data_IF_124317103392
#
_entry.id   IF_124317103392
#
_cell.length_a   1.000
_cell.length_b   1.000
_cell.length_c   1.000
_cell.angle_alpha   90.00
_cell.angle_beta   90.00
_cell.angle_gamma   90.00
#
_symmetry.space_group_name_H-M   'P 1'
#
loop_
_entity.id
_entity.type
_entity.pdbx_description
1 polymer ?
#
# COMPACT_ATOMS: atom_id res chain seq x y z
N UNK A 1 -72.41 106.55 -105.36
CA UNK A 1 -72.18 105.18 -105.04
C UNK A 1 -71.49 105.22 -103.72
N UNK A 2 -72.87 104.65 -103.18
CA UNK A 2 -72.85 104.98 -101.74
C UNK A 2 -71.73 104.58 -100.31
N UNK A 3 -71.51 106.24 -100.18
CA UNK A 3 -70.52 106.73 -99.19
C UNK A 3 -70.84 105.90 -97.74
N UNK A 4 -72.05 105.91 -97.56
CA UNK A 4 -72.39 104.99 -96.16
C UNK A 4 -72.07 103.43 -96.56
N UNK A 5 -71.86 102.88 -97.36
CA UNK A 5 -71.66 101.48 -97.58
C UNK A 5 -69.70 101.29 -97.25
N UNK A 6 -69.49 102.37 -97.95
CA UNK A 6 -67.30 102.73 -97.36
C UNK A 6 -67.32 103.11 -96.18
N UNK A 7 -67.66 104.23 -95.29
CA UNK A 7 -68.10 104.45 -94.11
C UNK A 7 -68.14 102.92 -93.13
N UNK A 8 -69.60 102.21 -93.30
CA UNK A 8 -69.82 101.05 -92.87
C UNK A 8 -68.18 99.87 -93.15
N UNK A 9 -68.04 99.98 -94.13
CA UNK A 9 -66.70 98.95 -94.45
C UNK A 9 -65.45 99.18 -93.57
N UNK A 10 -65.24 100.56 -93.39
CA UNK A 10 -63.94 100.99 -92.61
C UNK A 10 -64.40 101.03 -91.18
N UNK A 11 -65.53 100.89 -90.71
CA UNK A 11 -66.01 100.60 -89.01
C UNK A 11 -65.97 99.30 -89.42
N UNK A 12 -66.29 98.57 -89.91
CA UNK A 12 -66.41 96.98 -89.70
C UNK A 12 -64.93 96.73 -89.44
N UNK A 13 -63.68 97.55 -90.49
CA UNK A 13 -62.63 96.52 -90.88
C UNK A 13 -61.54 96.95 -89.57
N UNK A 14 -62.12 98.41 -88.74
CA UNK A 14 -61.41 98.86 -87.81
C UNK A 14 -62.22 97.92 -86.47
N UNK A 15 -63.33 97.67 -86.49
CA UNK A 15 -63.90 96.41 -85.43
C UNK A 15 -63.51 94.95 -84.96
N UNK A 16 -63.25 94.86 -86.63
CA UNK A 16 -62.61 93.32 -86.75
C UNK A 16 -61.09 93.39 -86.40
N UNK A 17 -60.57 94.54 -86.39
CA UNK A 17 -58.58 94.81 -86.07
C UNK A 17 -59.11 94.80 -84.66
N UNK A 18 -59.59 95.66 -84.17
CA UNK A 18 -59.60 95.77 -82.62
C UNK A 18 -59.97 94.17 -81.96
N UNK A 19 -60.87 93.35 -82.66
CA UNK A 19 -61.51 92.22 -81.53
C UNK A 19 -60.46 91.28 -82.25
N UNK A 20 -59.87 90.89 -83.46
CA UNK A 20 -58.26 90.38 -83.29
C UNK A 20 -57.29 90.80 -82.67
N UNK A 21 -57.35 91.81 -82.14
CA UNK A 21 -55.87 92.35 -81.67
C UNK A 21 -55.99 92.45 -80.34
N UNK A 22 -57.39 92.97 -79.71
CA UNK A 22 -58.02 92.80 -78.27
C UNK A 22 -58.26 91.72 -77.60
N UNK A 23 -59.29 91.37 -78.28
CA UNK A 23 -60.44 90.44 -77.75
C UNK A 23 -60.17 89.31 -77.95
N UNK A 24 -59.46 88.75 -78.87
CA UNK A 24 -59.42 87.14 -79.42
C UNK A 24 -58.23 86.75 -78.92
N UNK A 25 -56.40 87.06 -78.71
CA UNK A 25 -55.77 86.36 -77.97
C UNK A 25 -56.18 86.19 -76.48
N UNK A 26 -56.75 86.99 -75.78
CA UNK A 26 -57.03 86.59 -74.51
C UNK A 26 -58.13 85.56 -74.35
N UNK A 27 -58.76 84.92 -75.48
CA UNK A 27 -59.81 84.49 -75.60
C UNK A 27 -59.10 82.52 -75.75
N UNK A 28 -58.92 82.88 -76.96
CA UNK A 28 -57.57 81.83 -77.08
C UNK A 28 -55.83 81.35 -76.29
N UNK A 29 -55.62 82.38 -75.73
CA UNK A 29 -54.72 82.08 -74.73
C UNK A 29 -55.51 81.34 -73.29
N UNK A 30 -57.00 81.49 -73.12
CA UNK A 30 -57.71 80.94 -71.82
C UNK A 30 -58.36 80.19 -72.33
N UNK A 31 -58.36 79.02 -73.62
CA UNK A 31 -58.67 78.02 -74.06
C UNK A 31 -57.63 77.04 -74.36
N UNK A 32 -56.30 77.41 -74.61
CA UNK A 32 -55.24 76.87 -74.73
C UNK A 32 -54.52 76.43 -73.49
N UNK A 33 -54.72 77.11 -72.59
CA UNK A 33 -53.99 77.10 -71.00
C UNK A 33 -55.09 76.46 -70.38
N UNK A 34 -56.59 76.07 -70.65
CA UNK A 34 -57.75 75.20 -70.41
C UNK A 34 -57.23 73.70 -71.12
N UNK A 35 -56.64 73.58 -72.48
CA UNK A 35 -56.41 72.72 -73.09
C UNK A 35 -54.67 72.11 -72.37
N UNK A 36 -54.50 72.73 -72.30
CA UNK A 36 -53.28 72.32 -71.74
C UNK A 36 -52.81 71.81 -70.28
N UNK A 37 -53.75 72.35 -69.15
CA UNK A 37 -54.01 71.83 -67.92
C UNK A 37 -54.78 70.49 -67.95
N UNK A 38 -55.91 70.45 -69.43
CA UNK A 38 -56.26 68.94 -69.21
C UNK A 38 -55.47 67.66 -70.01
N UNK A 39 -54.72 68.62 -70.58
CA UNK A 39 -53.60 67.06 -71.53
C UNK A 39 -52.53 67.04 -70.12
N UNK A 40 -51.83 68.04 -69.72
CA UNK A 40 -51.30 67.80 -68.58
C UNK A 40 -51.96 66.58 -67.35
N UNK A 41 -52.99 67.26 -66.85
CA UNK A 41 -53.77 66.35 -65.81
C UNK A 41 -53.78 65.01 -66.40
N UNK A 42 -54.43 64.90 -68.12
CA UNK A 42 -54.81 63.28 -68.47
C UNK A 42 -52.93 62.68 -68.23
N UNK A 43 -52.42 62.93 -68.85
CA UNK A 43 -50.89 62.37 -68.56
C UNK A 43 -50.21 62.28 -67.47
N UNK A 44 -50.49 63.32 -66.45
CA UNK A 44 -50.24 62.83 -65.25
C UNK A 44 -51.37 61.76 -64.39
N UNK A 45 -52.33 61.65 -64.66
CA UNK A 45 -53.17 60.78 -64.51
C UNK A 45 -53.44 59.46 -64.59
N UNK A 46 -52.40 59.00 -66.43
CA UNK A 46 -51.98 58.01 -66.70
C UNK A 46 -50.58 57.62 -66.25
N UNK A 47 -49.24 58.39 -65.40
CA UNK A 47 -48.18 58.15 -65.11
C UNK A 47 -48.87 57.77 -63.71
N UNK A 48 -49.59 58.36 -62.80
CA UNK A 48 -50.01 57.62 -61.98
C UNK A 48 -50.93 56.34 -61.56
N UNK A 49 -51.51 55.86 -62.79
CA UNK A 49 -52.06 54.72 -63.04
C UNK A 49 -50.72 53.38 -62.82
N UNK A 50 -50.09 54.03 -64.07
CA UNK A 50 -48.62 53.52 -64.10
C UNK A 50 -47.71 53.14 -63.02
N UNK A 51 -47.58 54.06 -62.47
CA UNK A 51 -46.79 53.90 -61.17
C UNK A 51 -47.65 53.21 -59.97
N UNK A 52 -48.84 53.17 -59.79
CA UNK A 52 -49.74 52.16 -59.36
C UNK A 52 -49.65 51.25 -59.12
N UNK A 53 -49.51 50.58 -60.75
CA UNK A 53 -49.53 49.20 -61.06
C UNK A 53 -48.06 48.90 -61.18
N UNK A 54 -46.95 49.36 -61.07
CA UNK A 54 -45.17 49.21 -60.56
C UNK A 54 -45.14 48.85 -59.58
N UNK A 55 -45.87 49.49 -58.49
CA UNK A 55 -45.95 49.87 -56.70
C UNK A 55 -46.49 48.59 -56.53
N UNK A 56 -47.82 48.53 -56.64
CA UNK A 56 -48.62 46.76 -56.79
C UNK A 56 -48.18 45.42 -57.32
N UNK A 57 -46.77 45.67 -58.28
CA UNK A 57 -46.17 44.24 -58.96
C UNK A 57 -44.92 44.44 -58.06
N UNK A 58 -44.02 45.80 -58.05
CA UNK A 58 -43.10 45.46 -57.29
C UNK A 58 -43.41 44.92 -55.06
N UNK A 59 -44.77 45.74 -54.74
CA UNK A 59 -44.99 44.56 -53.55
C UNK A 59 -45.96 43.55 -53.60
N UNK A 60 -45.95 43.32 -54.38
CA UNK A 60 -46.29 41.26 -54.81
C UNK A 60 -44.98 41.05 -54.83
N UNK A 61 -43.85 40.96 -55.58
CA UNK A 61 -42.58 40.56 -56.07
C UNK A 61 -41.92 40.38 -54.81
N UNK A 62 -41.72 41.47 -53.51
CA UNK A 62 -41.87 41.82 -52.05
C UNK A 62 -42.06 40.60 -51.65
N UNK A 63 -43.69 40.35 -51.33
CA UNK A 63 -44.31 39.96 -50.61
C UNK A 63 -43.47 38.28 -51.01
N UNK A 64 -43.88 37.71 -52.37
CA UNK A 64 -43.14 36.31 -52.68
C UNK A 64 -41.96 36.10 -52.06
N UNK A 65 -41.05 36.96 -52.56
CA UNK A 65 -39.13 37.12 -52.05
C UNK A 65 -39.36 36.83 -50.02
N UNK A 66 -40.18 37.84 -49.79
CA UNK A 66 -40.39 37.28 -48.43
C UNK A 66 -41.16 36.21 -47.42
N UNK A 67 -41.68 35.67 -48.40
CA UNK A 67 -42.67 34.27 -48.29
C UNK A 67 -41.09 33.28 -48.79
N UNK A 68 -40.91 33.41 -49.27
CA UNK A 68 -39.63 32.34 -50.07
C UNK A 68 -38.41 32.35 -48.86
N UNK A 69 -37.99 33.38 -48.28
CA UNK A 69 -37.28 33.66 -46.98
C UNK A 69 -37.61 32.84 -45.93
N UNK A 70 -38.84 33.35 -46.08
CA UNK A 70 -39.70 32.64 -44.54
C UNK A 70 -39.79 31.38 -44.35
N UNK A 71 -39.78 30.33 -45.53
CA UNK A 71 -40.04 28.98 -45.66
C UNK A 71 -38.46 28.98 -46.04
N UNK A 72 -37.83 29.80 -46.09
CA UNK A 72 -36.14 29.11 -46.14
C UNK A 72 -35.49 29.08 -44.89
N UNK A 73 -35.92 29.95 -43.96
CA UNK A 73 -35.83 30.17 -42.21
C UNK A 73 -36.73 29.09 -41.58
N UNK A 74 -37.37 28.46 -41.97
CA UNK A 74 -38.30 27.91 -41.34
C UNK A 74 -37.76 26.64 -41.69
N UNK A 75 -37.43 25.94 -42.99
CA UNK A 75 -36.86 24.69 -43.22
C UNK A 75 -35.45 24.91 -42.69
N UNK A 76 -34.46 25.68 -42.78
CA UNK A 76 -33.38 25.72 -41.81
C UNK A 76 -33.83 25.53 -40.09
N UNK A 77 -34.43 26.23 -39.86
CA UNK A 77 -34.77 26.23 -38.02
C UNK A 77 -35.32 24.77 -37.76
N UNK A 78 -35.85 24.30 -38.72
CA UNK A 78 -36.22 22.78 -38.61
C UNK A 78 -35.06 21.52 -38.68
N UNK A 79 -33.79 22.13 -39.73
CA UNK A 79 -33.08 21.27 -39.87
C UNK A 79 -31.94 21.37 -38.79
N UNK A 80 -31.61 22.47 -38.34
CA UNK A 80 -31.19 22.70 -37.11
C UNK A 80 -31.65 22.30 -35.60
N UNK A 81 -32.98 21.97 -35.93
CA UNK A 81 -33.50 21.58 -34.66
C UNK A 81 -33.75 19.65 -34.90
N UNK A 82 -33.80 18.98 -35.92
CA UNK A 82 -33.75 17.63 -36.20
C UNK A 82 -31.77 18.07 -35.79
N UNK A 83 -30.77 18.17 -36.53
CA UNK A 83 -29.73 17.98 -35.90
C UNK A 83 -29.26 18.04 -34.12
N UNK A 84 -29.88 18.86 -33.40
CA UNK A 84 -29.69 19.13 -32.12
C UNK A 84 -30.00 18.05 -31.25
N UNK A 85 -31.62 17.78 -31.79
CA UNK A 85 -32.41 16.25 -30.98
C UNK A 85 -31.69 15.04 -31.42
N UNK A 86 -30.55 14.88 -32.53
CA UNK A 86 -29.07 13.67 -32.95
C UNK A 86 -28.44 14.00 -32.66
N UNK A 87 -27.66 15.22 -32.25
CA UNK A 87 -26.84 15.35 -31.60
C UNK A 87 -26.60 14.94 -29.89
N UNK A 88 -28.16 15.68 -29.17
CA UNK A 88 -28.43 15.02 -28.01
C UNK A 88 -28.29 13.67 -27.52
N UNK A 89 -29.31 12.83 -28.62
CA UNK A 89 -29.55 11.62 -28.83
C UNK A 89 -28.23 10.98 -28.51
N UNK A 90 -27.02 10.86 -29.46
CA UNK A 90 -25.83 10.38 -29.44
C UNK A 90 -25.22 10.56 -28.55
N UNK A 91 -24.90 11.90 -27.71
CA UNK A 91 -24.40 12.50 -26.56
C UNK A 91 -24.96 11.82 -25.44
N UNK A 92 -26.36 11.73 -25.24
CA UNK A 92 -27.09 11.10 -24.71
C UNK A 92 -26.72 9.25 -24.31
N UNK A 93 -26.69 8.88 -25.89
CA UNK A 93 -26.22 6.95 -25.54
C UNK A 93 -24.34 6.97 -25.08
N UNK A 94 -24.10 8.13 -25.40
CA UNK A 94 -22.74 7.66 -25.09
C UNK A 94 -22.62 7.91 -23.39
N UNK A 95 -22.91 8.76 -22.59
CA UNK A 95 -22.93 9.24 -21.33
C UNK A 95 -24.05 7.56 -20.94
N UNK A 96 -24.81 7.40 -21.13
CA UNK A 96 -25.66 6.13 -20.78
C UNK A 96 -24.66 5.00 -21.35
N UNK A 97 -23.60 4.72 -22.35
CA UNK A 97 -23.00 3.40 -22.15
C UNK A 97 -21.79 3.52 -21.39
N UNK A 98 -21.36 4.80 -20.98
CA UNK A 98 -20.37 5.60 -20.30
C UNK A 98 -20.72 4.85 -18.41
N UNK A 99 -22.16 5.16 -18.26
CA UNK A 99 -22.84 4.65 -16.55
C UNK A 99 -22.87 2.95 -16.86
N UNK A 100 -23.34 2.88 -18.05
CA UNK A 100 -23.58 1.46 -18.05
C UNK A 100 -21.98 0.21 -17.88
N UNK A 101 -20.82 0.92 -18.32
CA UNK A 101 -19.28 0.20 -18.49
C UNK A 101 -19.23 1.10 -16.64
N UNK A 102 -19.36 1.65 -16.49
CA UNK A 102 -18.54 1.92 -14.82
C UNK A 102 -19.59 1.23 -13.78
N UNK A 103 -21.12 1.06 -14.28
CA UNK A 103 -21.76 0.36 -13.12
C UNK A 103 -21.13 -1.28 -13.56
N UNK A 104 -20.91 -1.97 -14.66
CA UNK A 104 -20.29 -3.51 -14.76
C UNK A 104 -19.20 -3.45 -13.88
N UNK A 105 -18.40 -2.18 -13.94
CA UNK A 105 -17.12 -2.26 -13.34
C UNK A 105 -17.15 -2.81 -11.73
N UNK A 106 -18.01 -1.52 -11.42
CA UNK A 106 -18.45 -1.92 -9.96
C UNK A 106 -19.26 -2.77 -9.44
N UNK A 107 -19.90 -3.59 -10.47
CA UNK A 107 -20.48 -4.79 -9.46
C UNK A 107 -19.28 -5.96 -9.83
N UNK A 108 -18.70 -5.96 -10.75
CA UNK A 108 -17.52 -7.08 -10.87
C UNK A 108 -16.50 -6.74 -9.76
N UNK A 109 -16.15 -6.01 -9.20
CA UNK A 109 -15.18 -5.63 -7.93
C UNK A 109 -16.11 -5.71 -6.99
N UNK A 110 -17.16 -5.26 -6.46
CA UNK A 110 -18.04 -5.67 -5.60
C UNK A 110 -18.45 -7.72 -5.72
N UNK A 111 -18.33 -8.22 -6.43
CA UNK A 111 -18.34 -9.43 -6.65
C UNK A 111 -17.40 -10.28 -6.26
N UNK A 112 -16.11 -9.87 -6.76
CA UNK A 112 -14.60 -10.36 -6.23
C UNK A 112 -14.52 -9.81 -5.17
N UNK A 113 -14.61 -8.67 -4.28
CA UNK A 113 -14.98 -8.62 -3.04
C UNK A 113 -15.60 -9.50 -2.21
N UNK A 114 -16.86 -9.55 -2.40
CA UNK A 114 -17.76 -10.69 -1.60
C UNK A 114 -17.23 -12.33 -2.03
N UNK A 115 -16.25 -12.54 -3.23
CA UNK A 115 -15.73 -13.89 -3.21
C UNK A 115 -14.74 -13.95 -2.67
N UNK A 116 -13.70 -12.79 -1.84
CA UNK A 116 -12.98 -13.06 -1.23
C UNK A 116 -13.10 -13.46 0.33
N UNK A 117 -13.88 -12.38 0.55
CA UNK A 117 -14.71 -12.64 1.69
C UNK A 117 -15.20 -14.21 2.12
N UNK A 118 -16.17 -14.60 1.33
CA UNK A 118 -16.55 -16.19 0.78
C UNK A 118 -15.41 -16.85 1.63
N UNK A 119 -14.06 -16.44 0.64
CA UNK A 119 -13.24 -17.57 0.63
C UNK A 119 -12.51 -17.40 2.22
N UNK A 120 -12.64 -16.45 2.80
CA UNK A 120 -11.85 -16.20 3.99
C UNK A 120 -12.83 -16.80 5.07
N UNK A 121 -13.95 -17.10 4.90
CA UNK A 121 -15.18 -17.40 6.15
C UNK A 121 -14.61 -19.30 5.78
N UNK A 122 -14.79 -19.32 4.46
CA UNK A 122 -15.15 -20.96 4.04
C UNK A 122 -13.48 -21.64 5.00
N UNK A 123 -12.33 -20.77 4.23
CA UNK A 123 -11.29 -21.16 5.24
C UNK A 123 -10.97 -21.00 6.60
N UNK A 124 -11.36 -19.75 7.59
CA UNK A 124 -11.80 -20.47 8.56
C UNK A 124 -12.69 -21.40 9.02
N UNK A 125 -13.87 -22.46 8.63
CA UNK A 125 -14.49 -23.24 8.52
C UNK A 125 -14.04 -24.61 8.51
N UNK A 126 -13.26 -24.80 7.18
CA UNK A 126 -12.04 -25.76 6.27
C UNK A 126 -11.24 -26.05 8.09
N UNK A 127 -10.33 -24.61 8.47
CA UNK A 127 -9.56 -25.03 9.60
C UNK A 127 -10.70 -25.41 10.90
N UNK A 128 -11.60 -25.13 11.36
CA UNK A 128 -12.45 -25.29 11.96
C UNK A 128 -12.65 -27.02 12.39
N UNK A 129 -12.83 -27.26 10.50
CA UNK A 129 -13.80 -28.56 10.26
C UNK A 129 -12.29 -29.15 10.50
N UNK A 130 -11.08 -29.53 9.70
CA UNK A 130 -10.17 -30.29 9.81
C UNK A 130 -9.22 -30.62 11.83
N UNK A 131 -9.83 -29.06 12.32
CA UNK A 131 -9.10 -29.15 13.75
C UNK A 131 -10.19 -30.29 14.34
N UNK A 132 -11.29 -30.70 14.01
CA UNK A 132 -12.32 -31.14 14.70
C UNK A 132 -12.41 -32.86 14.58
N UNK A 133 -11.99 -32.81 12.61
CA UNK A 133 -11.57 -34.41 12.20
C UNK A 133 -10.43 -34.76 12.67
N UNK A 134 -9.12 -34.35 12.99
CA UNK A 134 -7.68 -34.41 13.74
C UNK A 134 -8.32 -34.57 14.98
N UNK A 135 -8.94 -34.01 16.25
CA UNK A 135 -8.91 -33.94 17.54
C UNK A 135 -10.02 -35.45 17.48
N UNK A 136 -10.63 -35.77 16.59
CA UNK A 136 -11.34 -37.40 16.33
C UNK A 136 -10.80 -38.71 16.01
N UNK A 137 -9.16 -38.27 14.89
CA UNK A 137 -8.26 -39.00 14.75
C UNK A 137 -7.29 -39.06 14.59
N UNK A 138 -6.52 -38.59 16.00
CA UNK A 138 -5.29 -38.91 16.68
C UNK A 138 -5.56 -39.92 17.14
N UNK A 139 -5.24 -40.87 16.06
CA UNK A 139 -5.15 -42.64 16.54
C UNK A 139 -3.47 -42.83 15.99
N UNK A 140 -2.36 -43.56 16.92
CA UNK A 140 -1.84 -43.82 17.55
C UNK A 140 -0.19 -43.88 16.25
N UNK A 141 -0.95 -44.19 14.98
CA UNK A 141 0.40 -44.61 14.01
C UNK A 141 0.39 -43.47 12.93
N UNK A 142 -0.29 -42.04 12.88
CA UNK A 142 -0.12 -41.06 11.89
C UNK A 142 1.20 -40.21 12.23
N UNK A 143 1.88 -40.41 13.77
CA UNK A 143 2.59 -40.22 13.74
C UNK A 143 4.33 -39.82 13.15
N UNK A 144 4.61 -40.77 12.25
CA UNK A 144 5.45 -40.75 11.71
C UNK A 144 5.97 -40.73 10.16
N UNK A 145 5.11 -40.48 9.94
CA UNK A 145 5.01 -39.68 8.06
C UNK A 145 5.41 -37.95 8.13
N UNK A 146 5.78 -38.10 9.48
CA UNK A 146 5.41 -36.27 9.19
C UNK A 146 7.10 -35.61 9.99
N UNK A 147 7.97 -36.86 10.54
CA UNK A 147 9.09 -36.81 10.99
C UNK A 147 10.08 -36.17 9.51
N UNK A 148 9.78 -36.99 8.39
CA UNK A 148 10.74 -37.00 7.22
C UNK A 148 10.82 -35.79 6.25
N UNK A 149 9.80 -35.31 6.22
CA UNK A 149 9.42 -34.05 5.11
C UNK A 149 10.12 -32.73 5.81
N UNK A 150 10.05 -32.58 7.37
CA UNK A 150 10.59 -30.78 7.93
C UNK A 150 12.23 -31.16 7.91
N UNK A 151 12.90 -32.14 8.10
CA UNK A 151 14.51 -32.19 7.95
C UNK A 151 15.24 -31.29 6.89
N UNK A 152 14.56 -30.83 5.65
CA UNK A 152 15.34 -30.55 4.57
C UNK A 152 15.11 -29.34 4.29
N UNK A 153 14.64 -28.38 5.25
CA UNK A 153 14.62 -26.63 4.77
C UNK A 153 15.09 -25.75 5.56
N UNK A 154 15.95 -25.83 6.73
CA UNK A 154 16.22 -24.80 7.60
C UNK A 154 17.74 -25.06 8.08
N UNK A 155 18.74 -24.88 7.64
CA UNK A 155 20.01 -24.60 8.61
C UNK A 155 20.76 -23.17 7.65
N UNK A 156 20.09 -22.52 7.96
CA UNK A 156 21.06 -20.74 8.61
C UNK A 156 20.75 -19.68 9.09
N UNK A 157 21.08 -19.44 10.64
CA UNK A 157 21.48 -18.18 10.92
C UNK A 157 21.90 -18.68 12.39
N UNK A 158 23.17 -17.55 12.71
CA UNK A 158 23.44 -17.18 14.22
C UNK A 158 23.74 -16.36 14.14
N UNK A 159 23.99 -15.98 15.70
CA UNK A 159 23.95 -14.44 15.93
C UNK A 159 24.79 -14.43 17.48
N UNK A 160 25.45 -13.34 18.18
CA UNK A 160 26.69 -13.06 18.43
C UNK A 160 27.28 -12.33 20.09
N UNK A 161 28.00 -12.36 20.34
CA UNK A 161 29.19 -12.46 21.66
C UNK A 161 29.88 -10.77 22.36
N UNK A 162 30.18 -10.58 23.32
CA UNK A 162 30.49 -9.63 24.21
C UNK A 162 32.09 -10.03 24.76
N UNK A 163 32.56 -8.43 25.23
CA UNK A 163 33.75 -8.49 25.60
C UNK A 163 34.91 -8.83 26.43
N UNK A 164 34.58 -9.25 27.67
CA UNK A 164 35.13 -9.89 28.74
C UNK A 164 35.69 -11.29 28.58
N UNK A 165 35.27 -12.00 27.33
CA UNK A 165 35.49 -13.39 27.60
C UNK A 165 36.51 -13.19 27.00
N UNK A 166 37.67 -12.29 26.48
CA UNK A 166 38.82 -12.35 25.85
C UNK A 166 40.22 -12.63 26.41
N UNK A 167 39.95 -12.04 27.92
CA UNK A 167 40.72 -12.16 29.03
C UNK A 167 40.93 -13.17 29.65
N UNK A 168 39.42 -14.34 30.42
CA UNK A 168 39.82 -15.48 30.94
C UNK A 168 39.90 -16.44 29.99
N UNK A 169 39.60 -16.66 28.85
CA UNK A 169 39.61 -17.64 27.71
C UNK A 169 40.81 -18.19 27.73
N UNK A 170 42.31 -17.03 27.38
CA UNK A 170 43.88 -18.01 27.46
C UNK A 170 43.94 -18.48 28.80
N UNK A 171 43.62 -17.88 29.95
CA UNK A 171 44.08 -19.12 31.64
C UNK A 171 43.02 -19.96 31.18
N UNK A 172 41.47 -20.02 31.06
CA UNK A 172 41.01 -20.91 31.41
C UNK A 172 41.22 -22.24 30.26
N UNK A 173 41.69 -21.84 29.23
CA UNK A 173 42.40 -22.76 27.77
C UNK A 173 43.69 -23.25 28.13
N UNK A 174 44.33 -22.29 29.18
CA UNK A 174 45.72 -23.39 29.47
C UNK A 174 45.67 -24.43 30.74
N UNK A 175 44.67 -23.66 31.59
CA UNK A 175 44.01 -24.54 32.70
C UNK A 175 43.29 -25.91 32.10
N UNK A 176 42.43 -25.80 31.06
CA UNK A 176 41.91 -26.80 30.56
C UNK A 176 42.66 -27.62 29.44
N UNK A 177 43.79 -27.87 28.79
CA UNK A 177 44.45 -28.01 28.16
C UNK A 177 45.44 -28.98 28.88
N UNK A 178 46.13 -28.62 30.28
CA UNK A 178 46.54 -29.55 31.32
C UNK A 178 45.53 -29.88 32.17
N UNK A 179 44.28 -29.80 32.21
CA UNK A 179 43.61 -31.03 33.07
C UNK A 179 43.00 -32.04 32.12
N UNK A 180 43.06 -31.71 30.66
CA UNK A 180 42.79 -32.69 30.13
C UNK A 180 44.06 -33.62 29.55
N UNK A 181 45.22 -33.35 29.99
CA UNK A 181 46.19 -33.86 29.62
C UNK A 181 46.60 -34.55 31.29
N UNK A 182 46.09 -34.37 32.28
CA UNK A 182 46.22 -35.17 33.30
C UNK A 182 45.12 -36.12 33.93
N UNK A 183 44.01 -36.09 33.08
CA UNK A 183 42.48 -36.51 32.95
C UNK A 183 42.27 -36.00 34.60
N UNK A 184 42.16 -35.13 34.60
CA UNK A 184 42.14 -34.43 36.37
C UNK A 184 40.65 -33.35 35.92
N UNK A 185 40.31 -33.24 35.11
CA UNK A 185 38.74 -32.50 34.78
C UNK A 185 38.31 -32.12 35.89
N UNK A 186 37.58 -33.28 36.42
CA UNK A 186 36.58 -33.06 38.08
C UNK A 186 37.28 -32.27 39.28
N UNK A 187 38.52 -32.75 39.44
CA UNK A 187 39.58 -32.33 40.37
C UNK A 187 39.83 -30.38 40.10
N UNK A 188 40.19 -30.52 38.66
CA UNK A 188 40.06 -29.07 38.53
C UNK A 188 38.74 -27.97 38.32
N UNK A 189 37.61 -28.80 38.14
CA UNK A 189 36.64 -28.30 38.73
C UNK A 189 36.17 -27.33 39.93
N UNK A 190 36.44 -28.10 40.85
CA UNK A 190 36.37 -28.18 42.14
C UNK A 190 37.27 -27.02 42.66
N UNK A 191 38.11 -27.40 42.05
CA UNK A 191 39.38 -26.41 42.32
C UNK A 191 39.23 -25.24 41.82
N UNK A 192 38.69 -24.96 40.76
CA UNK A 192 38.41 -23.39 40.45
C UNK A 192 36.80 -22.75 40.77
N UNK A 193 35.86 -23.73 41.30
CA UNK A 193 34.82 -23.56 41.87
C UNK A 193 35.13 -22.96 43.36
N UNK A 194 35.96 -23.31 44.43
CA UNK A 194 36.30 -22.95 45.25
C UNK A 194 37.44 -21.41 44.91
N UNK A 195 37.94 -21.67 44.25
CA UNK A 195 39.32 -19.79 43.97
C UNK A 195 37.96 -19.19 43.34
N UNK A 196 37.22 -19.21 42.49
CA UNK A 196 35.75 -18.25 41.77
C UNK A 196 35.04 -18.23 43.17
N UNK A 197 34.94 -18.97 44.11
CA UNK A 197 33.82 -18.65 44.98
C UNK A 197 34.55 -17.77 46.44
N UNK A 198 36.24 -17.97 46.60
CA UNK A 198 37.04 -17.05 47.29
C UNK A 198 37.08 -15.78 46.49
N UNK A 199 37.13 -15.28 45.25
CA UNK A 199 37.51 -14.43 44.39
C UNK A 199 35.61 -13.21 44.38
N UNK A 200 34.78 -14.43 45.05
CA UNK A 200 33.55 -13.27 44.97
C UNK A 200 32.74 -12.82 46.45
N UNK A 201 33.78 -13.18 47.69
CA UNK A 201 33.63 -13.01 48.33
C UNK A 201 34.59 -11.61 48.49
N UNK A 202 33.08 -10.14 48.92
CA UNK A 202 33.14 -9.00 48.82
C UNK A 202 34.64 -8.72 50.02
N UNK A 203 35.12 -9.26 51.12
CA UNK A 203 36.06 -8.73 51.97
C UNK A 203 37.07 -9.02 51.07
N UNK A 204 37.39 -9.61 49.98
CA UNK A 204 38.64 -10.67 49.44
C UNK A 204 38.79 -9.81 48.52
N UNK A 205 37.70 -9.51 47.43
CA UNK A 205 37.39 -8.67 46.03
C UNK A 205 37.74 -7.23 46.80
N UNK A 206 38.12 -7.00 47.63
CA UNK A 206 38.24 -4.95 47.97
C UNK A 206 39.86 -5.57 48.72
N UNK A 207 40.35 -6.56 49.22
CA UNK A 207 41.82 -6.87 49.82
C UNK A 207 42.28 -6.99 48.43
N UNK A 208 41.96 -7.74 46.98
CA UNK A 208 42.10 -8.13 45.39
C UNK A 208 42.38 -6.82 44.80
N UNK A 209 41.63 -6.08 45.15
CA UNK A 209 41.81 -4.70 44.50
C UNK A 209 42.33 -3.46 44.76
N UNK A 210 42.94 -3.63 46.00
CA UNK A 210 43.69 -2.75 47.59
C UNK A 210 45.19 -2.82 46.70
N UNK A 211 45.46 -1.94 47.30
CA UNK A 211 46.77 -2.06 46.90
C UNK A 211 47.99 -2.71 47.55
N UNK A 212 47.54 -4.35 47.30
CA UNK A 212 48.63 -5.34 48.13
C UNK A 212 49.29 -5.93 47.09
N UNK A 213 50.45 -6.16 47.51
CA UNK A 213 51.84 -6.78 46.52
C UNK A 213 51.07 -8.24 46.03
N UNK A 214 51.26 -8.74 45.03
CA UNK A 214 51.25 -10.09 44.46
C UNK A 214 51.29 -11.18 45.37
N UNK A 215 52.44 -11.33 45.85
CA UNK A 215 53.18 -12.13 46.52
C UNK A 215 52.09 -12.23 47.88
N UNK A 216 51.68 -11.35 48.51
CA UNK A 216 50.92 -11.47 49.50
C UNK A 216 49.37 -11.89 49.67
N UNK A 217 48.83 -11.33 48.16
CA UNK A 217 47.56 -11.83 47.79
C UNK A 217 47.88 -13.43 47.21
N UNK A 218 48.67 -13.88 47.01
CA UNK A 218 48.88 -15.27 46.71
C UNK A 218 49.20 -16.19 47.78
N UNK A 219 49.74 -15.39 48.81
CA UNK A 219 50.30 -16.43 49.94
C UNK A 219 48.59 -16.05 50.78
N UNK A 220 47.62 -15.40 50.95
CA UNK A 220 46.33 -15.36 51.48
C UNK A 220 45.76 -16.13 50.83
N UNK A 221 45.68 -16.55 49.74
CA UNK A 221 44.72 -17.25 48.72
C UNK A 221 45.43 -18.47 48.73
N UNK A 222 46.59 -18.96 49.23
CA UNK A 222 47.17 -20.67 49.85
C UNK A 222 46.75 -20.42 51.08
N UNK A 223 46.82 -19.40 51.74
CA UNK A 223 46.25 -19.41 53.38
C UNK A 223 44.89 -19.88 53.92
N UNK A 224 43.88 -19.25 52.60
CA UNK A 224 42.21 -19.86 52.54
C UNK A 224 42.07 -20.81 51.81
N UNK A 225 43.32 -21.51 50.92
CA UNK A 225 42.73 -22.43 50.22
C UNK A 225 43.45 -23.61 50.58
N UNK A 226 44.12 -23.89 51.80
CA UNK A 226 44.77 -24.77 52.43
C UNK A 226 44.89 -26.28 51.37
N UNK A 227 44.56 -27.47 51.87
CA UNK A 227 44.78 -28.85 51.71
C UNK A 227 44.08 -28.74 50.14
N UNK A 228 43.45 -27.75 49.61
CA UNK A 228 42.41 -28.06 48.40
C UNK A 228 43.58 -27.58 47.13
N UNK A 229 43.89 -26.88 47.09
CA UNK A 229 44.96 -26.52 45.88
C UNK A 229 46.03 -26.94 45.96
N UNK A 230 45.82 -28.43 44.72
CA UNK A 230 47.04 -28.61 44.10
C UNK A 230 47.81 -28.18 43.34
N UNK A 231 49.52 -28.22 43.60
CA UNK A 231 50.60 -27.62 43.38
C UNK A 231 50.26 -26.73 41.65
N UNK A 232 49.59 -27.36 41.25
CA UNK A 232 48.88 -26.31 39.68
C UNK A 232 48.23 -25.40 40.32
N UNK A 233 47.16 -25.82 40.98
CA UNK A 233 45.88 -24.62 41.09
C UNK A 233 46.78 -23.01 41.58
N UNK A 234 47.82 -23.74 42.55
CA UNK A 234 48.66 -22.74 43.38
C UNK A 234 49.25 -21.74 42.08
N UNK A 235 50.34 -22.96 40.93
CA UNK A 235 50.78 -21.84 40.21
C UNK A 235 49.86 -20.81 39.30
N UNK A 236 48.32 -21.51 38.57
CA UNK A 236 47.62 -20.55 38.31
C UNK A 236 47.42 -19.66 38.83
N UNK A 237 46.97 -19.33 40.23
CA UNK A 237 46.56 -18.75 41.15
C UNK A 237 47.78 -17.17 41.38
N UNK A 238 49.29 -18.08 41.47
CA UNK A 238 50.08 -17.35 41.38
C UNK A 238 50.45 -16.42 40.11
N UNK A 239 50.34 -17.04 39.32
CA UNK A 239 50.02 -16.22 37.57
C UNK A 239 49.47 -15.41 37.83
N UNK A 240 47.93 -15.36 38.20
CA UNK A 240 47.04 -14.81 38.49
C UNK A 240 47.48 -13.78 38.93
N UNK A 241 47.73 -13.83 40.32
CA UNK A 241 48.19 -12.79 41.09
C UNK A 241 49.05 -11.46 40.34
N UNK A 242 50.41 -12.11 39.67
CA UNK A 242 51.33 -11.17 38.97
C UNK A 242 51.00 -10.14 38.13
N UNK A 243 50.04 -11.22 37.32
CA UNK A 243 49.04 -10.04 36.66
C UNK A 243 48.46 -9.40 36.81
N UNK A 244 48.01 -9.23 38.09
CA UNK A 244 46.62 -8.76 38.63
C UNK A 244 45.48 -9.23 38.04
N UNK A 245 45.32 -10.34 37.73
CA UNK A 245 43.91 -10.65 37.08
C UNK A 245 42.68 -11.77 38.20
N UNK A 246 42.85 -11.26 39.46
CA UNK A 246 42.80 -12.41 40.34
C UNK A 246 40.96 -12.31 40.20
N UNK A 247 40.27 -10.95 39.81
CA UNK A 247 39.20 -10.24 39.47
C UNK A 247 38.24 -11.19 38.48
N UNK A 248 39.26 -12.29 37.26
CA UNK A 248 38.41 -12.48 36.59
C UNK A 248 38.46 -13.77 36.76
N UNK A 249 38.98 -14.64 38.26
CA UNK A 249 38.57 -16.19 38.07
C UNK A 249 37.41 -16.18 38.17
N UNK A 250 35.91 -15.96 38.66
CA UNK A 250 34.69 -16.65 38.01
C UNK A 250 34.56 -16.67 36.78
N UNK A 251 35.10 -15.73 35.62
CA UNK A 251 34.68 -15.72 34.05
C UNK A 251 35.52 -17.24 33.88
N UNK A 252 36.90 -17.22 34.60
CA UNK A 252 37.78 -18.30 33.82
C UNK A 252 37.25 -19.45 33.94
N UNK A 253 36.18 -19.93 35.64
CA UNK A 253 35.40 -20.56 35.71
C UNK A 253 34.33 -21.23 35.09
N UNK A 254 33.66 -20.07 33.91
CA UNK A 254 32.82 -20.26 33.38
C UNK A 254 33.05 -20.94 32.06
N UNK A 255 34.12 -20.20 31.50
CA UNK A 255 35.04 -20.37 30.00
C UNK A 255 35.31 -21.97 30.41
N UNK A 256 35.72 -22.27 31.30
CA UNK A 256 36.58 -23.41 31.84
C UNK A 256 35.18 -24.43 31.32
N UNK A 257 34.08 -24.39 32.03
CA UNK A 257 32.67 -25.03 32.25
C UNK A 257 32.05 -25.03 30.51
N UNK A 258 32.42 -24.12 30.32
CA UNK A 258 32.13 -23.83 28.41
C UNK A 258 33.18 -24.92 27.96
N UNK A 259 33.83 -24.81 28.11
CA UNK A 259 35.06 -25.70 26.85
C UNK A 259 35.09 -27.09 27.84
N UNK A 260 34.38 -27.20 28.86
CA UNK A 260 34.65 -28.42 29.14
C UNK A 260 33.00 -29.31 28.61
N UNK A 261 32.35 -28.38 28.45
CA UNK A 261 30.61 -28.25 27.91
C UNK A 261 30.87 -29.06 26.11
N UNK A 262 31.97 -28.17 25.64
CA UNK A 262 32.34 -28.22 23.99
C UNK A 262 32.97 -29.68 23.89
N UNK A 263 33.90 -30.35 24.98
CA UNK A 263 34.30 -31.15 25.02
C UNK A 263 33.54 -32.30 25.24
N UNK A 264 32.94 -32.32 26.31
CA UNK A 264 31.69 -33.75 26.77
C UNK A 264 30.70 -33.62 25.93
N UNK A 265 30.75 -32.33 24.87
CA UNK A 265 29.36 -32.01 23.33
C UNK A 265 28.36 -31.97 24.25
N UNK A 266 28.06 -31.16 25.26
CA UNK A 266 26.58 -31.29 26.61
C UNK A 266 25.78 -30.06 25.79
N UNK A 267 24.76 -30.12 25.52
CA UNK A 267 23.61 -29.46 25.19
C UNK A 267 22.48 -29.42 26.00
N UNK A 268 22.40 -27.71 26.56
CA UNK A 268 20.99 -28.10 27.23
C UNK A 268 19.71 -27.62 26.49
N UNK A 269 19.07 -28.07 26.66
CA UNK A 269 17.46 -28.53 26.49
C UNK A 269 16.59 -28.21 26.91
N UNK A 270 15.79 -27.14 26.66
CA UNK A 270 14.31 -26.87 27.39
C UNK A 270 13.28 -27.58 26.61
N UNK A 271 12.75 -28.46 27.74
CA UNK A 271 11.70 -29.20 27.13
C UNK A 271 10.16 -28.30 28.06
N UNK A 272 9.16 -27.45 27.02
CA UNK A 272 8.14 -27.15 27.35
C UNK A 272 6.83 -27.85 26.95
N UNK A 273 6.41 -28.83 28.10
CA UNK A 273 5.18 -29.86 27.91
C UNK A 273 3.64 -29.15 28.41
N UNK A 274 2.80 -29.37 28.14
CA UNK A 274 1.34 -29.36 28.34
C UNK A 274 0.55 -30.05 29.57
N UNK A 275 1.50 -31.13 30.17
CA UNK A 275 1.05 -31.82 30.78
C UNK A 275 2.39 -31.62 32.07
N UNK A 276 2.90 -32.65 33.02
CA UNK A 276 4.15 -32.68 33.60
C UNK A 276 4.11 -34.05 33.38
N UNK A 277 5.72 -34.10 32.77
CA UNK A 277 6.45 -35.25 32.13
C UNK A 277 6.95 -36.60 33.09
N UNK A 278 6.30 -37.49 33.18
CA UNK A 278 6.68 -38.76 33.87
C UNK A 278 8.31 -39.01 33.57
N UNK A 279 8.79 -39.80 34.44
CA UNK A 279 10.41 -40.06 34.19
C UNK A 279 10.54 -41.24 33.21
N UNK A 280 9.93 -41.88 33.03
CA UNK A 280 10.02 -43.11 31.81
C UNK A 280 10.02 -42.20 30.29
N UNK A 281 9.18 -41.26 30.37
CA UNK A 281 8.94 -39.93 29.16
C UNK A 281 10.35 -39.46 29.23
N UNK A 282 10.56 -38.53 30.29
CA UNK A 282 12.03 -37.57 30.26
C UNK A 282 13.43 -38.38 30.01
N UNK A 283 13.77 -39.58 30.10
CA UNK A 283 14.81 -40.80 29.94
C UNK A 283 14.02 -40.58 28.49
N UNK A 284 13.31 -41.61 28.07
CA UNK A 284 13.03 -41.82 26.35
C UNK A 284 13.40 -40.44 25.49
N UNK A 285 13.10 -38.47 26.05
CA UNK A 285 13.11 -37.95 25.23
C UNK A 285 14.61 -37.68 25.25
N UNK A 286 15.56 -37.56 26.61
CA UNK A 286 16.76 -37.46 26.80
C UNK A 286 17.48 -38.14 25.74
N UNK A 287 17.20 -40.08 25.68
CA UNK A 287 18.07 -40.90 25.05
C UNK A 287 18.01 -41.08 23.42
N UNK A 288 16.74 -40.33 22.69
CA UNK A 288 16.49 -39.73 21.91
C UNK A 288 17.30 -38.20 21.03
N UNK A 289 17.57 -37.55 21.97
CA UNK A 289 18.02 -36.35 22.20
C UNK A 289 19.83 -36.52 21.80
N UNK A 290 19.96 -37.30 22.64
CA UNK A 290 21.32 -37.68 23.10
C UNK A 290 21.80 -38.39 21.63
N UNK A 291 20.69 -38.88 20.77
CA UNK A 291 21.37 -40.36 19.75
C UNK A 291 20.96 -39.09 18.47
N UNK A 292 20.33 -38.01 19.05
CA UNK A 292 19.75 -36.95 17.67
C UNK A 292 20.72 -35.97 17.35
N UNK A 293 21.78 -35.71 18.74
CA UNK A 293 22.29 -34.56 18.41
C UNK A 293 23.76 -35.55 18.46
N UNK A 294 24.28 -36.36 19.12
CA UNK A 294 25.44 -36.64 19.23
C UNK A 294 25.75 -35.96 20.58
N UNK A 295 25.40 -35.77 21.41
CA UNK A 295 26.01 -34.80 22.25
C UNK A 295 24.87 -35.29 23.96
N UNK A 296 26.13 -35.28 24.76
CA UNK A 296 24.89 -35.25 25.63
C UNK A 296 24.17 -34.67 26.32
N UNK A 297 22.99 -34.49 27.08
CA UNK A 297 21.69 -33.41 27.24
C UNK A 297 21.57 -33.68 28.34
N UNK A 298 21.11 -31.82 28.58
CA UNK A 298 21.07 -31.89 29.91
C UNK A 298 19.50 -30.94 30.05
N UNK A 299 18.02 -32.13 30.32
CA UNK A 299 16.99 -31.49 30.51
C UNK A 299 16.52 -30.64 31.16
N UNK A 300 16.39 -29.39 30.79
CA UNK A 300 15.02 -28.49 31.64
C UNK A 300 14.03 -28.47 31.22
N UNK A 301 13.10 -29.25 32.72
CA UNK A 301 11.23 -29.54 32.32
C UNK A 301 10.78 -28.47 32.50
N UNK A 302 9.52 -27.57 32.04
CA UNK A 302 8.89 -26.89 32.25
C UNK A 302 7.66 -26.86 31.87
N UNK A 303 7.07 -26.69 32.79
CA UNK A 303 5.40 -26.96 32.33
C UNK A 303 4.42 -25.81 32.29
N UNK A 304 3.51 -25.28 30.89
CA UNK A 304 3.07 -24.67 30.13
C UNK A 304 1.31 -25.16 30.02
N UNK A 305 0.33 -24.75 31.00
CA UNK A 305 -1.31 -25.42 30.92
C UNK A 305 -1.66 -23.87 29.89
N UNK A 306 -1.09 -23.10 28.97
CA UNK A 306 -2.07 -22.61 27.77
C UNK A 306 -1.55 -23.67 26.46
N UNK A 307 -0.66 -24.21 26.55
CA UNK A 307 -0.51 -25.38 25.22
C UNK A 307 -1.30 -26.15 25.42
N UNK A 308 -2.69 -26.29 24.49
CA UNK A 308 -3.85 -27.09 24.71
C UNK A 308 -3.47 -28.76 24.06
N UNK A 309 -2.13 -28.85 23.96
CA UNK A 309 -1.30 -29.79 23.81
C UNK A 309 -0.29 -30.08 22.86
N UNK A 310 0.90 -30.79 22.63
CA UNK A 310 1.81 -31.14 22.58
C UNK A 310 3.42 -30.64 23.45
N UNK A 311 4.39 -30.62 22.71
CA UNK A 311 5.96 -30.39 23.37
C UNK A 311 6.54 -29.06 22.49
N UNK A 312 7.14 -27.86 23.17
CA UNK A 312 7.72 -27.44 22.60
C UNK A 312 9.09 -27.42 23.26
N UNK A 313 10.43 -27.92 22.13
CA UNK A 313 12.02 -28.26 22.78
C UNK A 313 12.42 -27.43 22.25
N UNK A 314 12.94 -27.02 23.13
CA UNK A 314 13.76 -25.33 22.78
C UNK A 314 15.75 -26.24 23.60
N UNK A 315 16.38 -26.13 21.99
CA UNK A 315 17.56 -26.44 22.51
C UNK A 315 18.60 -25.28 22.15
N UNK A 316 19.00 -24.39 23.22
CA UNK A 316 19.75 -22.93 22.79
C UNK A 316 18.67 -22.25 21.72
N UNK A 317 19.49 -21.53 20.57
CA UNK A 317 18.31 -21.28 19.13
C UNK A 317 17.72 -22.15 18.53
N UNK A 318 17.24 -23.31 18.73
CA UNK A 318 16.41 -24.16 18.26
C UNK A 318 15.03 -25.08 19.40
N UNK A 319 14.15 -23.58 18.55
CA UNK A 319 12.73 -24.14 19.13
C UNK A 319 12.10 -24.74 18.36
N UNK A 320 11.61 -25.99 18.60
CA UNK A 320 11.16 -27.22 17.56
C UNK A 320 9.27 -26.84 18.99
N UNK A 321 8.57 -25.81 17.94
CA UNK A 321 7.08 -25.89 18.29
C UNK A 321 6.18 -27.03 17.54
N UNK A 322 5.52 -27.93 18.39
CA UNK A 322 5.11 -28.75 18.06
C UNK A 322 3.46 -28.80 18.88
N UNK A 323 3.22 -27.51 19.34
CA UNK A 323 2.41 -27.53 19.55
C UNK A 323 1.45 -27.22 18.64
N UNK A 324 -0.15 -27.56 18.83
CA UNK A 324 -1.49 -27.52 17.99
C UNK A 324 -1.62 -26.08 17.68
N UNK A 325 -1.25 -25.25 18.74
CA UNK A 325 -1.20 -23.56 18.27
C UNK A 325 -0.63 -23.12 17.48
N UNK A 326 0.36 -23.44 17.78
CA UNK A 326 1.78 -22.82 16.51
C UNK A 326 1.88 -23.64 14.88
N UNK A 327 0.88 -24.70 14.85
CA UNK A 327 0.25 -25.31 13.11
C UNK A 327 -0.93 -24.24 12.98
N UNK A 328 -1.76 -23.97 13.76
CA UNK A 328 -3.18 -23.55 13.73
C UNK A 328 -2.60 -21.57 12.89
N UNK A 329 -2.07 -21.12 14.36
CA UNK A 329 -1.88 -19.97 13.52
C UNK A 329 -0.62 -19.46 12.15
N UNK A 330 -0.01 -20.66 11.49
CA UNK A 330 0.42 -20.82 10.85
C UNK A 330 -0.28 -20.96 9.44
N UNK A 331 -1.64 -21.53 9.89
CA UNK A 331 -2.18 -22.28 8.43
C UNK A 331 -3.38 -20.54 8.61
N UNK A 332 -3.32 -20.19 9.41
CA UNK A 332 -4.69 -18.89 9.43
C UNK A 332 -3.30 -17.72 8.89
N UNK A 333 -1.85 -17.53 8.89
CA UNK A 333 -1.74 -16.76 8.38
C UNK A 333 -1.02 -16.73 6.91
N UNK A 334 -1.16 -18.01 6.13
CA UNK A 334 -0.87 -18.58 4.91
C UNK A 334 -2.41 -18.46 4.19
N UNK A 335 -3.38 -18.29 5.14
CA UNK A 335 -4.86 -18.14 4.26
C UNK A 335 -5.27 -16.82 3.83
N UNK A 336 -4.05 -15.58 4.70
CA UNK A 336 -4.49 -14.21 4.87
C UNK A 336 -4.02 -13.29 3.56
N UNK A 337 -2.24 -14.14 3.38
CA UNK A 337 -2.07 -13.92 1.99
C UNK A 337 -2.50 -14.34 0.74
#
# INVERSE_FOLDING_TARGET
MNATLLGQAISFAMFVWFCMKYVWPPIMNAIEERQKKIADGLVAAERAAKDLDLAQANASDQMKEAKRTATEVIEQANKRKAQIIDEAREEALAERQKILAQAEAEIEAERNRARDDLRKQVATLAVAGAEKILERSIDKDAQKDILDNITAKLLKRGAPMSELTTIARPYAKAAFDFAVEKQALDQWVEMLTFAAAIAKNDEIADLISGSVTATRVAEIFNAIGGEQFDEFGQNLIKVMAENGRLVALPDVLVEFLELKKELEKQIDVDVISASELTEEQRTEISNKLEKRLERKVKLNCSVDETLLGGVIIRAGDLVIDNSARGRLNRLSEAMQS
#
